data_IF_997928679638
#
_entry.id   IF_997928679638
#
_cell.length_a   1.000
_cell.length_b   1.000
_cell.length_c   1.000
_cell.angle_alpha   90.00
_cell.angle_beta   90.00
_cell.angle_gamma   90.00
#
_symmetry.space_group_name_H-M   'P 1'
#
loop_
_entity.id
_entity.type
_entity.pdbx_description
1 polymer ?
#
# COMPACT_ATOMS: atom_id res chain seq x y z
N UNK A 1 -6.03 -13.21 -35.45
CA UNK A 1 -5.75 -11.82 -34.79
C UNK A 1 -6.38 -12.15 -33.26
N UNK A 2 -6.29 -13.00 -31.96
CA UNK A 2 -6.74 -12.65 -30.74
C UNK A 2 -6.58 -11.66 -30.07
N UNK A 3 -8.01 -10.79 -30.21
CA UNK A 3 -8.02 -9.95 -29.60
C UNK A 3 -8.55 -10.42 -28.09
N UNK A 4 -7.43 -10.19 -27.12
CA UNK A 4 -7.59 -10.44 -25.94
C UNK A 4 -8.54 -9.51 -25.08
N UNK A 5 -9.56 -9.53 -24.66
CA UNK A 5 -10.58 -8.56 -23.87
C UNK A 5 -9.30 -7.79 -22.84
N UNK A 6 -9.83 -6.13 -22.80
CA UNK A 6 -9.33 -5.66 -21.89
C UNK A 6 -9.50 -6.01 -20.37
N UNK A 7 -8.63 -6.87 -19.51
CA UNK A 7 -8.36 -7.27 -18.35
C UNK A 7 -9.57 -5.67 -17.59
N UNK A 8 -10.36 -6.00 -16.99
CA UNK A 8 -11.47 -5.02 -16.21
C UNK A 8 -9.90 -4.30 -15.44
N UNK A 9 -9.41 -2.98 -15.35
CA UNK A 9 -8.40 -2.58 -14.48
C UNK A 9 -9.24 -2.58 -12.61
N UNK A 10 -8.70 -3.20 -11.82
CA UNK A 10 -9.46 -3.33 -10.47
C UNK A 10 -8.98 -2.48 -9.87
N UNK A 11 -7.69 -1.50 -9.58
CA UNK A 11 -7.58 -1.10 -9.34
C UNK A 11 -8.01 0.41 -8.88
N UNK A 12 -8.19 1.03 -7.58
CA UNK A 12 -8.86 2.26 -7.67
C UNK A 12 -7.42 3.29 -7.28
N UNK A 13 -6.31 3.22 -7.38
CA UNK A 13 -5.05 4.16 -7.72
C UNK A 13 -4.16 3.17 -8.18
N UNK A 14 -3.75 3.80 -8.85
CA UNK A 14 -2.43 3.71 -10.14
C UNK A 14 -0.96 3.25 -8.84
N UNK A 15 -0.33 2.72 -9.20
CA UNK A 15 1.09 2.40 -8.41
C UNK A 15 2.13 2.78 -9.05
N UNK A 16 3.22 3.64 -8.51
CA UNK A 16 4.36 4.13 -8.92
C UNK A 16 5.16 3.07 -8.63
N UNK A 17 5.73 2.77 -10.17
CA UNK A 17 7.07 1.83 -10.00
C UNK A 17 8.56 2.18 -9.15
N UNK A 18 9.08 1.88 -8.39
CA UNK A 18 10.08 2.86 -7.63
C UNK A 18 10.80 2.16 -6.52
N UNK A 19 11.61 2.11 -6.04
CA UNK A 19 12.57 1.84 -5.20
C UNK A 19 12.94 2.54 -3.79
N UNK A 20 11.61 2.44 -3.25
CA UNK A 20 12.27 3.23 -1.71
C UNK A 20 12.80 2.20 -0.76
N UNK A 21 14.00 2.46 0.06
CA UNK A 21 14.32 2.51 1.24
C UNK A 21 12.88 2.63 2.46
N UNK A 22 12.38 1.78 3.11
CA UNK A 22 11.69 1.77 4.65
C UNK A 22 11.80 0.59 5.70
N UNK A 23 11.55 1.26 6.28
CA UNK A 23 11.72 0.23 7.97
C UNK A 23 9.78 -0.17 8.20
N UNK A 24 10.31 -1.73 8.20
CA UNK A 24 9.24 -2.68 8.51
C UNK A 24 9.12 -3.09 9.97
N UNK A 25 8.32 -2.34 11.12
CA UNK A 25 7.41 -2.78 12.34
C UNK A 25 6.74 -3.59 12.43
N UNK A 26 7.18 -4.90 12.82
CA UNK A 26 5.74 -5.26 13.23
C UNK A 26 6.03 -6.68 14.52
N UNK A 27 5.18 -7.34 14.83
CA UNK A 27 5.31 -8.66 15.58
C UNK A 27 5.67 -9.96 14.65
N UNK A 28 6.97 -10.51 15.64
CA UNK A 28 6.46 -12.46 14.74
C UNK A 28 5.23 -13.09 15.66
N UNK A 29 5.12 -14.17 15.04
CA UNK A 29 4.11 -14.99 15.68
C UNK A 29 4.27 -15.54 17.01
N UNK A 30 5.22 -15.37 18.14
CA UNK A 30 5.47 -14.92 19.36
C UNK A 30 5.12 -13.88 20.00
N UNK A 31 4.50 -12.88 19.19
CA UNK A 31 4.39 -11.68 19.88
C UNK A 31 5.55 -11.19 19.98
N UNK A 32 6.64 -11.11 19.50
CA UNK A 32 8.16 -10.56 20.09
C UNK A 32 7.86 -9.34 18.40
N UNK A 33 8.44 -7.56 19.28
CA UNK A 33 8.56 -6.99 18.26
C UNK A 33 9.48 -7.10 17.20
N UNK A 34 9.78 -6.57 16.48
CA UNK A 34 11.04 -5.96 15.13
C UNK A 34 11.01 -4.95 14.39
N UNK A 35 12.08 -4.43 13.90
CA UNK A 35 12.59 -3.78 13.23
C UNK A 35 13.17 -4.26 11.72
N UNK A 36 12.46 -3.91 10.93
CA UNK A 36 13.57 -4.57 9.65
C UNK A 36 13.87 -3.65 8.59
N UNK A 37 14.56 -3.14 8.06
CA UNK A 37 15.31 -2.87 7.01
C UNK A 37 14.68 -3.42 5.68
N UNK A 38 13.90 -2.72 4.99
CA UNK A 38 13.52 -3.28 3.48
C UNK A 38 13.12 -2.17 2.68
N UNK A 39 12.63 -2.68 1.63
CA UNK A 39 12.29 -1.90 0.02
C UNK A 39 11.02 -1.77 -0.42
N UNK A 40 10.46 -0.69 -0.78
CA UNK A 40 9.03 -0.47 -1.20
C UNK A 40 9.43 -1.05 -3.19
N UNK A 41 8.85 -1.81 -3.75
CA UNK A 41 9.36 -1.72 -5.01
C UNK A 41 8.06 -0.72 -5.54
N UNK A 42 6.98 -0.82 -5.36
CA UNK A 42 5.97 0.21 -6.01
C UNK A 42 5.33 0.51 -5.12
N UNK A 43 4.30 1.86 -5.11
CA UNK A 43 3.86 2.38 -3.95
C UNK A 43 2.50 3.46 -4.71
N UNK A 44 1.29 3.02 -4.30
CA UNK A 44 0.06 3.72 -4.58
C UNK A 44 -0.47 4.84 -3.33
N UNK A 45 -1.78 5.88 -3.83
CA UNK A 45 -2.11 6.11 -2.71
C UNK A 45 -2.85 5.04 -1.40
N UNK A 46 -3.23 4.17 -2.20
CA UNK A 46 -4.27 3.20 -1.34
C UNK A 46 -2.98 1.63 -0.83
N UNK A 47 -1.97 1.74 -1.24
CA UNK A 47 -0.85 0.70 -0.42
C UNK A 47 0.18 0.55 -1.14
N UNK A 48 1.30 -0.57 -0.81
CA UNK A 48 2.77 -0.40 -1.69
C UNK A 48 2.95 -2.41 -2.06
N UNK A 49 3.73 -2.22 -2.49
CA UNK A 49 4.82 -4.41 -2.71
C UNK A 49 5.80 -3.83 -1.81
N UNK A 50 6.31 -4.71 -0.71
CA UNK A 50 7.88 -4.39 -0.08
C UNK A 50 8.34 -5.79 -0.38
N UNK A 51 9.52 -5.98 -0.64
CA UNK A 51 10.59 -6.58 -0.21
C UNK A 51 11.04 -6.65 1.19
N UNK A 52 10.84 -7.85 2.08
CA UNK A 52 11.49 -8.15 3.22
C UNK A 52 11.79 -9.48 3.60
N UNK A 53 13.11 -9.46 4.30
CA UNK A 53 13.95 -11.33 4.43
C UNK A 53 13.13 -11.99 5.10
N UNK A 54 12.57 -10.81 6.38
CA UNK A 54 12.01 -11.82 7.67
C UNK A 54 9.98 -12.59 6.73
N UNK A 55 9.71 -13.38 7.25
CA UNK A 55 8.59 -13.80 7.03
C UNK A 55 7.55 -12.68 7.99
N UNK A 56 6.63 -12.51 7.41
CA UNK A 56 5.25 -11.31 7.53
C UNK A 56 4.48 -12.35 7.77
N UNK A 57 3.40 -12.58 9.10
CA UNK A 57 2.06 -13.43 8.78
C UNK A 57 1.10 -12.26 8.00
N UNK A 58 0.42 -13.19 7.24
CA UNK A 58 -1.36 -12.84 6.43
C UNK A 58 -1.72 -11.75 7.89
N UNK A 59 -2.65 -10.89 6.91
CA UNK A 59 -3.15 -9.84 7.66
C UNK A 59 -2.82 -9.18 9.00
N UNK A 60 -1.38 -9.68 9.04
CA UNK A 60 -0.27 -8.81 10.28
C UNK A 60 -0.14 -7.01 9.86
N UNK A 61 -0.43 -6.34 10.86
CA UNK A 61 -0.32 -5.41 11.48
C UNK A 61 1.10 -4.57 11.26
N UNK A 62 1.37 -3.45 9.85
CA UNK A 62 2.61 -3.25 10.25
C UNK A 62 2.73 -1.84 10.63
N UNK A 63 3.87 -0.93 11.06
CA UNK A 63 4.43 -0.03 10.78
C UNK A 63 5.05 0.79 9.75
N UNK A 64 5.00 0.96 8.43
CA UNK A 64 6.26 1.34 7.66
C UNK A 64 6.73 2.63 8.04
N UNK A 65 7.96 3.24 7.94
CA UNK A 65 8.75 4.04 8.08
C UNK A 65 9.85 4.48 7.10
N UNK A 66 9.71 5.33 6.70
CA UNK A 66 10.23 5.94 5.38
C UNK A 66 11.31 6.73 5.79
N UNK A 67 13.18 6.67 5.96
CA UNK A 67 13.93 7.22 6.28
C UNK A 67 14.19 8.38 5.60
N UNK A 68 13.74 9.85 5.95
CA UNK A 68 14.57 11.11 5.03
C UNK A 68 15.22 12.36 6.19
N UNK A 69 15.44 13.03 5.17
CA UNK A 69 16.43 13.76 5.92
C UNK A 69 15.04 14.97 7.09
N UNK A 70 15.69 15.28 7.86
CA UNK A 70 14.91 16.36 9.04
C UNK A 70 14.85 17.90 8.34
N UNK A 71 13.63 17.52 6.84
CA UNK A 71 13.75 18.96 6.59
C UNK A 71 12.97 19.99 7.86
N UNK A 72 13.54 21.00 7.78
CA UNK A 72 13.10 22.39 8.98
C UNK A 72 11.67 22.29 8.66
N UNK A 73 10.92 23.09 9.67
CA UNK A 73 9.31 23.35 9.30
C UNK A 73 9.45 24.92 8.78
N UNK A 74 10.19 25.45 8.22
CA UNK A 74 10.24 27.01 8.18
C UNK A 74 10.21 26.93 6.57
N UNK A 75 9.99 25.99 5.49
CA UNK A 75 9.76 26.07 4.12
C UNK A 75 7.99 25.66 3.95
N UNK A 76 7.62 26.12 3.02
CA UNK A 76 6.38 25.67 2.40
C UNK A 76 6.45 24.24 1.53
N UNK A 77 7.05 23.13 2.16
CA UNK A 77 7.30 22.08 1.29
C UNK A 77 5.68 21.21 1.53
N UNK A 78 5.31 20.63 0.53
CA UNK A 78 4.26 19.54 0.55
C UNK A 78 4.40 19.00 1.65
N UNK A 79 3.22 18.70 2.31
CA UNK A 79 3.38 17.53 3.06
C UNK A 79 3.59 16.16 2.91
N UNK A 80 4.72 15.22 3.41
CA UNK A 80 4.96 13.73 2.56
C UNK A 80 4.75 12.94 3.74
N UNK A 81 3.86 12.07 3.60
CA UNK A 81 3.75 10.85 5.06
C UNK A 81 5.25 9.97 5.17
N UNK A 82 5.51 10.15 6.31
CA UNK A 82 6.60 9.10 6.79
C UNK A 82 6.60 8.40 7.47
N UNK A 83 5.60 8.15 8.13
CA UNK A 83 5.24 7.02 8.71
C UNK A 83 3.66 6.53 8.46
N UNK A 84 3.07 5.05 7.95
CA UNK A 84 1.97 4.76 7.16
C UNK A 84 1.87 3.08 7.87
N UNK A 85 0.68 3.23 8.35
CA UNK A 85 0.33 1.77 9.38
C UNK A 85 -0.41 1.83 7.82
N UNK A 86 -0.33 0.08 7.87
CA UNK A 86 -0.53 -0.80 6.86
C UNK A 86 -0.84 -2.12 7.30
N UNK A 87 -1.81 -2.97 6.83
CA UNK A 87 -2.06 -4.83 6.74
C UNK A 87 -1.25 -5.16 5.50
N UNK A 88 -0.74 -6.46 6.11
CA UNK A 88 -0.32 -7.55 4.98
C UNK A 88 -1.61 -8.02 4.54
N UNK A 89 -1.96 -8.12 3.14
CA UNK A 89 -2.48 -8.71 2.19
C UNK A 89 -2.51 -9.92 1.38
N UNK A 90 -1.36 -9.86 0.76
CA UNK A 90 -0.32 -11.36 0.52
C UNK A 90 0.64 -11.23 0.33
N UNK A 91 1.70 -12.73 0.55
CA UNK A 91 2.62 -12.68 0.92
C UNK A 91 3.59 -13.70 -0.53
N UNK A 92 4.53 -13.77 -1.29
CA UNK A 92 4.69 -14.45 -2.52
C UNK A 92 6.27 -14.76 -2.00
N UNK A 93 6.21 -15.60 -1.94
CA UNK A 93 7.69 -15.98 -1.70
C UNK A 93 9.06 -15.98 -2.77
N UNK A 94 9.77 -15.58 -2.85
CA UNK A 94 11.06 -15.07 -3.68
C UNK A 94 12.25 -15.52 -3.06
N UNK A 95 13.53 -15.95 -4.09
CA UNK A 95 14.83 -16.80 -3.53
C UNK A 95 14.95 -15.32 -2.23
N UNK A 96 15.74 -15.34 -1.10
CA UNK A 96 16.24 -14.83 -0.44
C UNK A 96 15.41 -13.70 0.16
N UNK A 97 14.00 -13.06 0.59
CA UNK A 97 13.35 -12.27 0.21
C UNK A 97 11.23 -12.88 0.24
N UNK A 98 10.60 -12.76 0.81
CA UNK A 98 9.23 -11.99 0.68
C UNK A 98 8.40 -10.68 0.37
N UNK A 99 7.91 -11.17 -1.17
CA UNK A 99 7.02 -9.88 -1.41
C UNK A 99 6.30 -10.16 -0.90
N UNK A 100 5.53 -8.83 -0.48
CA UNK A 100 4.28 -8.27 0.56
C UNK A 100 3.68 -7.21 -0.12
N UNK A 101 2.60 -7.68 -0.06
CA UNK A 101 1.27 -6.82 -1.00
C UNK A 101 0.69 -6.12 0.75
N UNK A 102 0.88 -4.76 0.76
CA UNK A 102 0.85 -4.03 1.84
C UNK A 102 -0.68 -2.89 1.53
N UNK A 103 -1.92 -2.91 2.34
CA UNK A 103 -2.47 -2.00 2.34
C UNK A 103 -2.63 -1.06 3.24
N UNK A 104 -2.02 0.56 3.22
CA UNK A 104 -2.99 1.74 3.63
C UNK A 104 -3.97 1.26 4.59
N UNK A 105 -3.96 1.79 5.82
CA UNK A 105 -4.86 1.80 6.99
C UNK A 105 -5.83 2.87 6.54
N UNK A 106 -4.83 3.97 6.15
CA UNK A 106 -5.38 5.60 5.57
C UNK A 106 -5.18 5.91 4.40
N UNK A 107 -5.53 5.76 3.42
CA UNK A 107 -5.15 6.68 1.72
C UNK A 107 -4.47 7.75 1.97
N UNK A 108 -3.03 7.54 1.34
CA UNK A 108 -2.63 9.10 0.94
C UNK A 108 -3.09 10.22 0.64
N UNK A 109 -3.68 9.83 -0.11
CA UNK A 109 -4.56 10.96 -1.28
C UNK A 109 -6.16 10.48 -1.08
N UNK A 110 -6.32 12.07 -0.61
CA UNK A 110 -8.14 12.37 -0.47
C UNK A 110 -8.73 12.29 -2.26
N UNK A 111 -8.74 11.38 -2.63
CA UNK A 111 -9.60 11.43 -3.82
C UNK A 111 -11.06 10.73 -3.61
N UNK A 112 -11.91 11.60 -3.90
CA UNK A 112 -13.22 10.77 -4.18
C UNK A 112 -13.27 9.20 -5.12
N UNK A 113 -13.17 8.72 -4.12
CA UNK A 113 -13.43 7.32 -5.70
C UNK A 113 -14.84 7.53 -5.96
N UNK A 114 -14.88 7.54 -7.62
CA UNK A 114 -16.31 7.97 -8.28
C UNK A 114 -16.83 7.00 -7.91
N UNK A 115 -17.35 7.55 -6.47
CA UNK A 115 -18.95 6.87 -5.74
C UNK A 115 -19.87 6.21 -7.26
N UNK A 116 -19.79 5.01 -7.41
CA UNK A 116 -20.75 4.13 -8.30
C UNK A 116 -22.25 4.88 -8.35
N UNK A 117 -22.62 5.88 -9.15
CA UNK A 117 -23.57 6.22 -9.54
C UNK A 117 -24.68 5.06 -9.15
N UNK A 118 -25.51 4.98 -7.78
CA UNK A 118 -26.82 4.35 -7.27
C UNK A 118 -27.62 4.41 -8.41
N UNK A 119 -27.55 3.74 -9.29
CA UNK A 119 -28.86 3.81 -10.19
C UNK A 119 -30.01 3.66 -9.52
N UNK A 120 -30.94 4.32 -9.00
CA UNK A 120 -32.18 4.49 -8.83
C UNK A 120 -33.05 4.06 -9.41
N UNK A 121 -33.86 3.02 -9.91
CA UNK A 121 -34.49 2.22 -10.41
C UNK A 121 -35.90 3.69 -10.52
N UNK A 122 -35.84 4.71 -11.69
CA UNK A 122 -36.79 5.26 -11.46
C UNK A 122 -38.24 4.37 -11.99
N UNK A 123 -38.92 3.87 -10.45
CA UNK A 123 -40.15 3.46 -11.04
C UNK A 123 -41.17 4.07 -12.34
N UNK A 124 -41.85 3.37 -13.24
CA UNK A 124 -42.64 4.03 -14.33
C UNK A 124 -43.96 4.08 -13.55
N UNK A 125 -44.11 5.05 -14.11
CA UNK A 125 -46.19 5.64 -13.27
C UNK A 125 -46.72 4.93 -15.05
N UNK A 126 -47.96 4.37 -14.35
CA UNK A 126 -49.21 3.77 -14.67
C UNK A 126 -49.77 4.72 -15.72
#
# INVERSE_FOLDING_TARGET
>A
MNRKKPEIERRSWPRLPLAIPVFVRSRDEKGKEFLEFATALNVSAGGALIAVRRALPLAAQVLLEIPSAPLAATTSLPKASRTLRARTLRVNHAEGYHLVAMKFSHPLANHPLPRRANRRKVDSPL
#
